data_IF_609481523564
#
_entry.id   IF_609481523564
#
_cell.length_a   1.000
_cell.length_b   1.000
_cell.length_c   1.000
_cell.angle_alpha   90.00
_cell.angle_beta   90.00
_cell.angle_gamma   90.00
#
_symmetry.space_group_name_H-M   'P 1'
#
loop_
_entity.id
_entity.type
_entity.pdbx_description
1 polymer ?
#
# COMPACT_ATOMS: atom_id res chain seq x y z
N UNK A 1 -32.43 -29.87 9.77
CA UNK A 1 -31.90 -29.96 8.72
C UNK A 1 -30.60 -28.26 8.54
N UNK A 2 -29.70 -28.83 8.98
CA UNK A 2 -28.45 -29.68 7.60
C UNK A 2 -28.61 -28.91 6.43
N UNK A 3 -27.57 -28.02 5.99
CA UNK A 3 -26.89 -27.56 4.87
C UNK A 3 -27.07 -26.05 4.08
N UNK A 4 -26.76 -25.09 5.38
CA UNK A 4 -25.73 -23.91 4.26
C UNK A 4 -24.56 -24.05 4.71
N UNK A 5 -23.98 -24.80 3.45
CA UNK A 5 -22.26 -25.23 3.42
C UNK A 5 -21.74 -23.91 3.36
N UNK A 6 -20.72 -23.08 3.82
CA UNK A 6 -20.21 -21.77 3.36
C UNK A 6 -19.28 -21.54 2.46
N UNK A 7 -19.36 -22.92 1.89
CA UNK A 7 -18.32 -22.97 0.29
C UNK A 7 -19.45 -22.56 -0.79
N UNK A 8 -20.76 -22.28 -0.53
CA UNK A 8 -21.62 -22.04 -1.55
C UNK A 8 -21.61 -20.41 -1.68
N UNK A 9 -20.94 -19.95 -2.79
CA UNK A 9 -20.71 -18.96 -3.06
C UNK A 9 -20.71 -18.29 -4.81
N UNK A 10 -21.86 -17.68 -5.35
CA UNK A 10 -22.39 -17.77 -6.60
C UNK A 10 -21.61 -16.21 -7.08
N UNK A 11 -21.29 -15.42 -6.47
CA UNK A 11 -20.60 -14.69 -6.91
C UNK A 11 -18.88 -14.79 -7.07
N UNK A 12 -18.12 -15.24 -5.94
CA UNK A 12 -17.12 -15.77 -5.60
C UNK A 12 -16.75 -17.20 -6.13
N UNK A 13 -17.93 -17.51 -6.96
CA UNK A 13 -17.63 -18.86 -7.59
C UNK A 13 -17.01 -18.67 -8.78
N UNK A 14 -17.26 -17.47 -9.84
CA UNK A 14 -16.28 -17.05 -10.50
C UNK A 14 -15.22 -16.73 -11.11
N UNK A 15 -14.83 -16.28 -9.70
CA UNK A 15 -13.29 -15.67 -9.68
C UNK A 15 -12.22 -17.04 -8.41
N UNK A 16 -13.38 -17.02 -7.73
CA UNK A 16 -12.57 -18.69 -6.93
C UNK A 16 -11.98 -19.66 -7.94
N UNK A 17 -12.75 -19.79 -8.70
CA UNK A 17 -12.60 -21.02 -9.89
C UNK A 17 -11.86 -20.42 -10.55
N UNK A 18 -11.43 -19.60 -10.72
CA UNK A 18 -9.77 -18.78 -11.69
C UNK A 18 -8.68 -19.11 -10.86
N UNK A 19 -8.50 -20.50 -10.70
CA UNK A 19 -7.25 -20.73 -10.33
C UNK A 19 -6.39 -21.52 -11.54
N UNK A 20 -7.33 -21.16 -12.28
CA UNK A 20 -7.63 -21.93 -13.73
C UNK A 20 -7.02 -20.06 -14.36
N UNK A 21 -5.37 -20.17 -15.37
CA UNK A 21 -5.44 -19.43 -15.91
C UNK A 21 -6.81 -19.22 -16.82
N UNK A 22 -7.30 -17.16 -16.92
CA UNK A 22 -7.97 -17.14 -17.47
C UNK A 22 -8.43 -17.52 -19.03
N UNK A 23 -9.86 -18.53 -19.40
CA UNK A 23 -10.20 -19.13 -20.22
C UNK A 23 -9.65 -18.65 -21.47
N UNK A 24 -8.41 -19.60 -22.21
CA UNK A 24 -7.80 -19.15 -23.43
C UNK A 24 -9.31 -19.29 -24.21
N UNK A 25 -10.49 -19.41 -24.26
CA UNK A 25 -11.53 -18.83 -24.82
C UNK A 25 -12.25 -17.49 -24.64
N UNK A 26 -12.18 -16.90 -23.04
CA UNK A 26 -12.37 -15.30 -22.84
C UNK A 26 -11.37 -14.49 -23.83
N UNK A 27 -9.56 -15.17 -23.36
CA UNK A 27 -9.12 -14.23 -23.72
C UNK A 27 -8.98 -14.08 -25.91
N UNK A 28 -9.28 -15.41 -26.56
CA UNK A 28 -9.38 -15.31 -27.81
C UNK A 28 -10.89 -14.65 -28.22
N UNK A 29 -11.77 -14.32 -27.41
CA UNK A 29 -12.98 -13.89 -27.40
C UNK A 29 -12.67 -12.23 -27.51
N UNK A 30 -12.12 -12.02 -26.54
CA UNK A 30 -11.67 -10.32 -26.48
C UNK A 30 -10.89 -9.94 -27.44
N UNK A 31 -9.61 -11.02 -28.33
CA UNK A 31 -8.86 -10.65 -29.34
C UNK A 31 -9.94 -10.46 -30.70
N UNK A 32 -10.79 -11.35 -30.91
CA UNK A 32 -11.49 -11.21 -32.00
C UNK A 32 -12.81 -10.02 -31.60
N UNK A 33 -13.30 -10.01 -30.51
CA UNK A 33 -14.20 -8.42 -30.47
C UNK A 33 -13.37 -7.28 -30.55
N UNK A 34 -11.90 -6.90 -30.38
CA UNK A 34 -10.97 -5.45 -30.55
C UNK A 34 -11.01 -5.86 -32.04
N UNK A 35 -10.34 -7.27 -32.45
CA UNK A 35 -10.17 -7.11 -34.26
C UNK A 35 -11.24 -6.26 -34.96
N UNK A 36 -12.72 -6.98 -34.33
CA UNK A 36 -13.94 -6.96 -34.96
C UNK A 36 -14.86 -5.45 -35.06
N UNK A 37 -13.87 -4.85 -33.74
CA UNK A 37 -14.27 -3.25 -33.42
C UNK A 37 -13.05 -2.44 -34.27
N UNK A 38 -11.97 -2.92 -34.36
CA UNK A 38 -11.07 -1.95 -34.85
C UNK A 38 -11.12 -2.18 -36.52
N UNK A 39 -12.03 -3.48 -37.08
CA UNK A 39 -12.50 -3.43 -38.45
C UNK A 39 -13.34 -1.76 -38.90
N UNK A 40 -14.14 -2.33 -37.92
CA UNK A 40 -15.87 -1.15 -37.86
C UNK A 40 -15.30 -0.07 -38.13
N UNK A 41 -14.39 0.56 -36.95
CA UNK A 41 -13.49 2.14 -37.28
C UNK A 41 -13.35 2.26 -38.29
N UNK A 42 -12.02 1.44 -39.02
CA UNK A 42 -11.42 1.66 -39.63
C UNK A 42 -12.24 1.41 -41.40
N UNK A 43 -12.82 0.83 -41.55
CA UNK A 43 -13.39 0.49 -42.88
C UNK A 43 -15.31 0.94 -43.09
N UNK A 44 -15.51 0.99 -41.84
CA UNK A 44 -17.17 1.40 -41.63
C UNK A 44 -17.94 2.46 -41.12
N UNK A 45 -17.10 3.21 -40.82
CA UNK A 45 -17.53 4.76 -39.93
C UNK A 45 -17.15 5.53 -41.45
N UNK A 46 -18.39 6.02 -41.70
CA UNK A 46 -18.57 7.57 -42.35
C UNK A 46 -17.74 8.60 -41.61
N UNK A 47 -17.02 8.86 -41.67
CA UNK A 47 -16.20 10.08 -40.90
C UNK A 47 -16.77 11.71 -41.54
N UNK A 48 -18.00 12.07 -40.52
CA UNK A 48 -18.69 13.13 -40.68
C UNK A 48 -18.05 14.52 -40.17
N UNK A 49 -17.53 14.16 -39.41
CA UNK A 49 -16.88 15.40 -38.17
C UNK A 49 -15.22 14.80 -38.20
N UNK A 50 -13.93 15.52 -38.42
CA UNK A 50 -13.30 14.71 -38.52
C UNK A 50 -12.47 14.89 -36.95
N UNK A 51 -12.71 15.99 -36.18
CA UNK A 51 -12.30 16.59 -34.70
C UNK A 51 -12.97 15.13 -33.99
N UNK A 52 -13.96 15.08 -34.08
CA UNK A 52 -14.77 14.01 -32.90
C UNK A 52 -13.73 12.63 -33.72
N UNK A 53 -13.72 12.65 -34.79
CA UNK A 53 -12.93 10.87 -35.22
C UNK A 53 -11.34 10.76 -34.81
N UNK A 54 -10.99 12.31 -34.76
CA UNK A 54 -9.32 11.96 -34.26
C UNK A 54 -9.34 12.00 -32.57
N UNK A 55 -10.55 12.31 -31.96
CA UNK A 55 -10.34 12.43 -30.48
C UNK A 55 -10.92 11.18 -29.82
N UNK A 56 -11.53 10.25 -30.74
CA UNK A 56 -12.03 8.91 -30.87
C UNK A 56 -10.36 8.15 -31.24
N UNK A 57 -9.54 7.95 -32.32
CA UNK A 57 -8.66 7.52 -32.25
C UNK A 57 -7.83 7.65 -31.24
N UNK A 58 -7.33 8.77 -30.70
CA UNK A 58 -6.33 9.48 -29.70
C UNK A 58 -6.92 7.94 -28.33
N UNK A 59 -8.00 8.29 -28.02
CA UNK A 59 -8.71 7.86 -26.74
C UNK A 59 -8.33 6.12 -27.11
N UNK A 60 -8.47 5.40 -28.30
CA UNK A 60 -8.43 4.39 -28.44
C UNK A 60 -7.31 4.00 -28.66
N UNK A 61 -5.65 4.75 -28.84
CA UNK A 61 -4.64 4.54 -29.26
C UNK A 61 -4.08 4.48 -27.58
N UNK A 62 -4.55 6.00 -26.29
CA UNK A 62 -4.67 5.54 -25.01
C UNK A 62 -5.13 4.13 -24.73
N UNK A 63 -6.26 3.84 -25.05
CA UNK A 63 -6.51 2.91 -24.22
C UNK A 63 -5.62 1.32 -24.58
N UNK A 64 -5.42 1.10 -25.75
CA UNK A 64 -4.00 0.19 -25.99
C UNK A 64 -2.93 0.50 -25.87
N UNK A 65 -2.56 1.49 -25.45
CA UNK A 65 -1.12 1.26 -24.70
C UNK A 65 -1.38 1.12 -23.12
N UNK A 66 -2.31 1.85 -22.48
CA UNK A 66 -2.31 1.25 -20.97
C UNK A 66 -2.85 -0.47 -21.14
N UNK A 67 -3.68 -1.14 -21.75
CA UNK A 67 -3.39 -2.27 -22.06
C UNK A 67 -1.89 -3.40 -22.28
N UNK A 68 -1.83 -2.47 -23.25
CA UNK A 68 -0.06 -3.04 -22.92
C UNK A 68 0.73 -2.99 -21.89
N UNK A 69 0.57 -1.71 -21.33
CA UNK A 69 1.62 -1.51 -19.94
C UNK A 69 1.32 -2.00 -19.07
N UNK A 70 -0.30 -2.74 -19.00
CA UNK A 70 -0.83 -3.73 -17.80
C UNK A 70 -0.35 -5.17 -17.87
N UNK A 71 -0.10 -5.37 -19.37
CA UNK A 71 -0.18 -6.55 -19.95
C UNK A 71 1.51 -6.58 -19.43
N UNK A 72 2.30 -5.72 -19.66
CA UNK A 72 3.80 -5.95 -19.33
C UNK A 72 4.07 -6.06 -17.78
N UNK A 73 3.28 -5.40 -17.29
CA UNK A 73 3.34 -5.02 -16.24
C UNK A 73 3.43 -6.61 -15.18
N UNK A 74 2.56 -7.26 -15.46
CA UNK A 74 1.84 -8.19 -14.68
C UNK A 74 2.31 -9.30 -15.70
N UNK A 75 3.10 -9.28 -16.67
CA UNK A 75 4.12 -10.61 -16.90
C UNK A 75 5.25 -10.96 -16.39
N UNK A 76 5.93 -9.76 -15.91
CA UNK A 76 7.17 -9.63 -14.67
C UNK A 76 6.85 -10.51 -13.36
N UNK A 77 6.79 -12.09 -13.29
CA UNK A 77 6.90 -12.87 -11.54
C UNK A 77 7.74 -12.20 -11.23
N UNK A 78 7.36 -11.51 -9.51
CA UNK A 78 8.36 -11.52 -8.50
C UNK A 78 9.69 -12.94 -8.67
N UNK A 79 10.84 -12.35 -8.71
CA UNK A 79 12.15 -13.40 -8.58
C UNK A 79 12.29 -13.66 -7.31
N UNK A 80 12.46 -15.28 -7.29
CA UNK A 80 13.33 -15.51 -6.25
C UNK A 80 14.02 -13.99 -5.70
N UNK A 81 13.66 -13.62 -3.63
CA UNK A 81 14.35 -12.37 -3.30
C UNK A 81 14.98 -13.37 -2.12
N UNK A 82 16.20 -13.03 -1.93
CA UNK A 82 16.97 -13.59 -1.08
C UNK A 82 16.49 -13.20 0.62
N UNK A 83 16.19 -14.31 1.42
CA UNK A 83 15.25 -14.17 2.95
C UNK A 83 16.00 -14.98 3.65
N UNK A 84 16.80 -14.05 4.91
CA UNK A 84 17.20 -14.30 6.14
C UNK A 84 16.87 -14.53 7.16
N UNK A 85 15.81 -15.94 7.60
CA UNK A 85 14.71 -15.63 8.80
C UNK A 85 15.87 -15.60 10.07
N UNK A 86 16.97 -16.04 10.40
CA UNK A 86 17.96 -15.70 11.48
C UNK A 86 18.17 -14.16 11.07
N UNK A 87 18.08 -13.16 10.77
CA UNK A 87 18.79 -11.87 10.64
C UNK A 87 17.87 -10.90 11.14
N UNK A 88 18.16 -10.59 12.20
CA UNK A 88 17.23 -9.84 13.41
C UNK A 88 17.55 -8.80 14.08
N UNK A 89 17.83 -7.70 12.68
CA UNK A 89 18.16 -5.90 13.46
C UNK A 89 16.90 -5.96 14.16
N UNK A 90 17.85 -4.31 14.90
CA UNK A 90 16.65 -3.85 15.72
C UNK A 90 15.69 -3.19 14.60
N UNK A 91 14.75 -3.17 15.49
CA UNK A 91 13.32 -2.39 14.32
C UNK A 91 12.66 -1.13 15.05
N UNK A 92 12.49 0.17 14.43
CA UNK A 92 11.20 1.13 14.80
C UNK A 92 10.53 0.55 14.75
N UNK A 93 9.60 0.71 15.33
CA UNK A 93 8.33 0.69 14.38
C UNK A 93 7.24 2.30 14.89
N UNK A 94 6.94 2.93 14.03
CA UNK A 94 6.28 3.76 14.40
C UNK A 94 4.71 4.03 13.27
N UNK A 95 3.85 4.36 14.47
CA UNK A 95 2.54 4.77 14.15
C UNK A 95 2.40 6.61 14.51
N UNK A 96 1.62 6.67 12.82
CA UNK A 96 1.76 8.34 12.95
C UNK A 96 0.42 8.79 13.00
N UNK A 97 0.11 9.52 13.68
CA UNK A 97 -1.16 9.99 14.83
C UNK A 97 -1.15 11.74 15.08
N UNK A 98 -2.51 12.43 14.31
CA UNK A 98 -3.03 13.54 14.12
C UNK A 98 -3.98 13.82 15.33
N UNK A 99 -5.39 13.00 14.64
CA UNK A 99 -6.19 13.29 15.05
C UNK A 99 -7.28 11.94 15.25
N UNK A 100 -7.01 10.94 15.27
CA UNK A 100 -7.51 9.74 14.71
C UNK A 100 -8.10 9.10 16.62
N UNK A 101 -9.38 8.75 16.04
CA UNK A 101 -9.42 8.08 18.20
C UNK A 101 -8.59 7.13 18.17
N UNK A 102 -8.50 7.79 20.01
CA UNK A 102 -7.91 6.77 20.91
C UNK A 102 -7.85 5.40 21.08
N UNK A 103 -9.03 4.82 20.74
CA UNK A 103 -9.70 3.45 20.43
C UNK A 103 -8.69 2.57 18.89
N UNK A 104 -8.74 3.48 18.13
CA UNK A 104 -8.53 3.05 16.91
C UNK A 104 -6.42 3.29 17.43
N UNK A 105 -5.93 4.02 17.83
CA UNK A 105 -4.56 4.09 17.74
C UNK A 105 -4.29 2.79 18.94
N UNK A 106 -4.79 3.19 20.14
CA UNK A 106 -4.79 2.11 20.96
C UNK A 106 -4.55 0.47 20.44
N UNK A 107 -5.37 0.12 19.27
CA UNK A 107 -5.80 -1.18 19.11
C UNK A 107 -3.73 -1.71 18.32
N UNK A 108 -4.13 -0.71 17.25
CA UNK A 108 -3.00 -0.55 16.23
C UNK A 108 -1.61 -0.81 17.21
N UNK A 109 -1.13 0.48 18.31
CA UNK A 109 -0.36 -0.18 19.29
C UNK A 109 0.24 -0.98 20.04
N UNK A 110 -1.37 -1.37 20.62
CA UNK A 110 -1.05 -2.69 21.04
C UNK A 110 -0.73 -3.88 20.53
N UNK A 111 -1.59 -4.13 18.78
CA UNK A 111 -0.97 -5.28 18.10
C UNK A 111 0.27 -4.72 17.07
N UNK A 112 1.14 -4.09 17.20
CA UNK A 112 2.61 -3.20 17.13
C UNK A 112 3.15 -3.71 18.38
N UNK A 113 2.90 -4.15 19.30
CA UNK A 113 3.95 -4.11 20.59
C UNK A 113 3.69 -5.64 20.61
N UNK A 114 2.94 -6.10 20.35
CA UNK A 114 2.70 -7.80 20.56
C UNK A 114 3.15 -8.74 19.19
N UNK A 115 3.79 -8.01 18.39
CA UNK A 115 4.00 -8.29 17.08
C UNK A 115 5.39 -9.70 17.47
N UNK A 116 5.45 -10.57 17.11
CA UNK A 116 6.50 -11.65 17.60
C UNK A 116 8.01 -11.44 16.82
N UNK A 117 8.65 -10.45 17.68
CA UNK A 117 9.55 -10.22 16.86
C UNK A 117 10.25 -9.52 18.03
N UNK A 118 11.87 -9.97 18.45
CA UNK A 118 12.03 -9.82 19.89
C UNK A 118 12.53 -8.53 19.77
N UNK A 119 13.46 -7.77 18.86
CA UNK A 119 13.91 -6.69 18.75
C UNK A 119 13.60 -5.26 17.95
N UNK A 120 12.69 -5.33 18.34
CA UNK A 120 11.62 -4.00 18.02
C UNK A 120 10.90 -2.91 19.71
N UNK A 121 10.99 -1.72 18.64
CA UNK A 121 10.51 -0.66 20.06
C UNK A 121 9.62 0.06 19.37
N UNK A 122 8.08 0.42 20.00
CA UNK A 122 7.17 0.91 19.31
C UNK A 122 6.83 2.34 19.21
N UNK A 123 6.74 3.35 18.94
CA UNK A 123 6.73 4.62 19.42
C UNK A 123 5.37 5.45 18.32
N UNK A 124 4.53 5.99 19.04
CA UNK A 124 3.28 6.80 18.82
C UNK A 124 4.14 8.07 18.14
N UNK A 125 4.02 8.42 16.99
CA UNK A 125 4.19 10.02 16.24
C UNK A 125 3.27 10.89 16.43
N UNK A 126 3.29 11.52 17.48
CA UNK A 126 2.03 12.49 18.11
C UNK A 126 2.06 13.78 17.03
N UNK A 127 1.71 14.10 16.08
CA UNK A 127 1.82 15.34 15.17
C UNK A 127 0.53 16.84 15.93
N UNK A 128 -0.85 16.20 16.64
CA UNK A 128 -1.90 16.69 17.49
C UNK A 128 -1.79 18.04 17.70
N UNK A 129 -0.54 17.95 18.45
CA UNK A 129 0.43 19.56 18.86
C UNK A 129 0.19 20.60 17.83
N UNK A 130 1.03 19.93 16.44
CA UNK A 130 1.22 21.46 15.40
C UNK A 130 0.05 21.27 14.31
N UNK A 131 -0.79 20.61 14.95
CA UNK A 131 -2.43 19.95 14.11
C UNK A 131 -3.62 21.45 15.08
N UNK A 132 -2.40 21.48 16.09
CA UNK A 132 -3.76 22.32 16.58
C UNK A 132 -4.84 21.74 17.42
N UNK A 133 -4.42 20.60 17.47
CA UNK A 133 -6.02 19.55 18.23
C UNK A 133 -5.94 19.93 19.51
N UNK A 134 -6.72 19.82 20.33
CA UNK A 134 -6.51 20.22 21.90
C UNK A 134 -6.90 19.22 23.23
N UNK A 135 -6.79 18.48 22.25
CA UNK A 135 -6.46 17.07 23.03
C UNK A 135 -5.59 15.81 22.64
N UNK A 136 -4.50 16.76 22.20
CA UNK A 136 -3.09 16.04 21.62
C UNK A 136 -2.50 15.23 22.94
N UNK A 137 -2.47 15.49 24.02
CA UNK A 137 -1.85 15.43 24.94
C UNK A 137 -2.65 13.58 25.22
N UNK A 138 -3.92 13.43 25.35
CA UNK A 138 -4.26 12.27 25.74
C UNK A 138 -3.63 11.08 24.51
N UNK A 139 -2.86 11.44 23.69
CA UNK A 139 -2.16 10.33 22.65
C UNK A 139 -0.80 10.23 23.29
N UNK A 140 -0.22 11.14 24.32
CA UNK A 140 0.72 10.79 24.79
C UNK A 140 -0.20 9.91 26.27
N UNK A 141 -0.48 10.33 26.70
CA UNK A 141 -1.08 9.50 28.14
C UNK A 141 -1.29 7.63 27.72
N UNK A 142 -1.83 7.90 26.79
CA UNK A 142 -2.22 6.61 26.08
C UNK A 142 -0.65 5.61 25.50
N UNK A 143 0.13 6.50 25.38
CA UNK A 143 1.65 6.10 25.18
C UNK A 143 1.73 5.17 26.39
N UNK A 144 1.70 6.53 27.54
CA UNK A 144 2.27 6.00 28.53
C UNK A 144 1.88 4.85 29.36
N UNK A 145 0.44 4.68 29.13
CA UNK A 145 -0.56 3.26 29.78
C UNK A 145 -0.18 2.32 29.00
N UNK A 146 -0.13 2.32 28.09
CA UNK A 146 0.22 1.11 26.59
C UNK A 146 1.80 0.32 27.80
N UNK A 147 2.53 1.60 27.69
CA UNK A 147 4.49 1.14 28.53
C UNK A 147 4.75 1.34 26.40
N UNK A 148 4.54 2.21 25.78
CA UNK A 148 5.54 2.80 24.58
C UNK A 148 5.46 4.16 24.56
N UNK A 149 6.70 4.28 23.19
CA UNK A 149 7.47 5.73 23.48
C UNK A 149 6.70 6.22 22.49
N UNK A 150 6.45 7.66 22.80
CA UNK A 150 5.89 8.77 22.44
C UNK A 150 6.50 10.10 21.76
N UNK A 151 6.47 9.87 20.65
CA UNK A 151 7.77 11.24 19.88
C UNK A 151 5.96 12.62 19.51
N UNK A 152 6.25 13.22 20.32
CA UNK A 152 5.30 14.52 19.94
C UNK A 152 5.85 15.60 18.96
N UNK A 153 5.69 15.92 17.66
CA UNK A 153 6.26 16.89 17.24
C UNK A 153 6.04 18.36 17.63
N UNK A 154 6.99 19.00 17.56
CA UNK A 154 6.71 20.86 18.12
C UNK A 154 6.93 21.80 17.15
N UNK A 155 7.60 21.25 16.46
CA UNK A 155 8.04 22.44 14.89
C UNK A 155 6.44 21.34 13.66
N UNK A 156 6.13 22.59 13.52
CA UNK A 156 5.27 22.05 12.40
C UNK A 156 5.68 21.91 11.02
N UNK A 157 5.47 21.37 9.69
CA UNK A 157 5.91 21.32 8.36
C UNK A 157 5.66 19.76 7.60
N UNK A 158 5.93 20.25 6.32
CA UNK A 158 6.02 18.26 5.72
C UNK A 158 4.77 16.94 6.09
N UNK A 159 3.54 17.60 7.27
CA UNK A 159 2.47 16.93 7.89
C UNK A 159 3.19 15.87 7.83
N UNK A 160 2.54 14.28 7.46
CA UNK A 160 3.24 12.66 8.06
C UNK A 160 4.87 12.65 7.35
N UNK A 161 5.40 13.04 6.55
CA UNK A 161 6.39 13.19 5.93
C UNK A 161 7.59 13.36 7.06
N UNK A 162 6.83 14.84 7.39
CA UNK A 162 7.52 16.06 8.58
C UNK A 162 7.85 15.03 9.71
N UNK A 163 6.37 14.09 10.26
CA UNK A 163 6.51 14.05 11.46
C UNK A 163 7.29 12.69 11.59
N UNK A 164 7.62 11.65 10.41
CA UNK A 164 8.43 10.59 9.88
C UNK A 164 10.12 11.28 9.98
N UNK A 165 10.00 12.49 9.46
CA UNK A 165 12.07 12.86 9.40
C UNK A 165 12.40 13.02 11.15
N UNK A 166 11.05 13.87 11.61
CA UNK A 166 11.50 14.23 13.38
C UNK A 166 11.37 13.47 13.98
N UNK A 167 10.98 12.17 13.88
CA UNK A 167 11.39 10.59 14.53
C UNK A 167 13.02 10.11 14.04
N UNK A 168 12.59 9.94 12.75
CA UNK A 168 14.18 9.47 12.15
C UNK A 168 15.30 10.29 12.89
N UNK A 169 15.30 11.68 13.47
CA UNK A 169 16.20 12.55 14.16
C UNK A 169 16.51 12.23 15.82
N UNK A 170 15.83 11.46 16.05
CA UNK A 170 15.73 11.04 17.52
C UNK A 170 15.51 9.68 17.62
N UNK A 171 15.71 8.68 16.48
CA UNK A 171 15.48 7.09 16.38
C UNK A 171 16.89 6.77 15.82
N UNK A 172 17.33 5.52 15.97
CA UNK A 172 18.28 4.59 15.73
C UNK A 172 18.68 3.08 15.46
N UNK A 173 17.48 3.08 15.07
CA UNK A 173 17.53 1.28 14.67
C UNK A 173 17.85 1.48 12.89
N UNK A 174 18.45 0.51 12.33
CA UNK A 174 18.96 0.43 11.36
C UNK A 174 17.96 -0.22 10.49
N UNK A 175 16.60 -0.43 10.83
CA UNK A 175 15.38 -0.61 10.10
C UNK A 175 14.26 0.28 10.66
N UNK A 176 13.55 0.68 10.19
CA UNK A 176 12.25 1.18 10.84
C UNK A 176 10.98 0.75 10.08
N UNK A 177 9.70 1.17 10.78
CA UNK A 177 8.50 0.58 10.18
C UNK A 177 7.49 1.67 10.16
N UNK A 178 6.33 2.06 9.00
CA UNK A 178 5.49 3.24 8.95
C UNK A 178 4.00 2.37 9.28
N UNK A 179 3.47 2.45 10.00
CA UNK A 179 1.95 2.34 10.44
C UNK A 179 1.28 3.19 10.12
N UNK A 180 0.04 3.23 9.54
CA UNK A 180 -1.59 4.32 9.46
C UNK A 180 -1.93 3.92 11.04
N UNK A 181 -2.18 5.09 11.99
CA UNK A 181 -2.96 4.26 13.20
C UNK A 181 -3.95 3.70 12.99
N UNK A 182 -4.83 3.65 11.95
CA UNK A 182 -5.76 2.30 11.24
C UNK A 182 -5.61 1.36 10.99
N UNK A 183 -4.41 1.23 10.42
CA UNK A 183 -3.79 -0.35 9.92
C UNK A 183 -2.97 -1.18 11.12
N UNK A 184 -3.96 -1.93 11.52
CA UNK A 184 -3.68 -2.88 12.66
C UNK A 184 -2.58 -3.70 12.17
N UNK A 185 -1.18 -4.34 12.50
CA UNK A 185 -0.37 -5.39 11.85
C UNK A 185 -0.78 -6.48 12.43
N UNK A 186 -0.41 -7.90 11.81
CA UNK A 186 -0.84 -8.77 12.04
C UNK A 186 0.69 -9.59 13.03
N UNK A 187 0.83 -10.24 14.18
CA UNK A 187 1.73 -10.50 14.60
C UNK A 187 3.01 -11.57 13.98
N UNK A 188 2.80 -12.14 12.41
CA UNK A 188 3.79 -12.24 12.00
C UNK A 188 4.89 -10.98 11.04
N UNK A 189 4.12 -10.18 11.08
CA UNK A 189 3.94 -8.80 9.98
C UNK A 189 5.97 -8.64 10.04
N UNK A 190 6.83 -8.63 11.06
CA UNK A 190 7.81 -8.46 11.21
C UNK A 190 9.19 -9.77 10.39
N UNK A 191 8.43 -10.89 11.26
CA UNK A 191 8.77 -12.33 10.69
C UNK A 191 8.94 -12.35 9.33
N UNK A 192 7.72 -11.79 8.36
CA UNK A 192 7.87 -12.32 7.28
C UNK A 192 7.96 -10.77 6.19
N UNK A 193 8.80 -9.83 6.88
CA UNK A 193 9.23 -8.65 5.89
C UNK A 193 11.15 -8.29 6.61
N UNK A 194 11.33 -8.10 7.43
CA UNK A 194 12.51 -8.27 7.91
C UNK A 194 13.78 -9.48 7.54
N UNK A 195 13.33 -10.54 7.53
CA UNK A 195 14.38 -11.59 6.34
C UNK A 195 14.93 -10.76 4.62
N UNK A 196 14.36 -10.11 4.59
CA UNK A 196 14.63 -9.35 3.37
C UNK A 196 15.78 -8.47 3.13
N UNK A 197 15.58 -7.61 4.33
CA UNK A 197 17.06 -6.57 4.46
C UNK A 197 18.58 -7.27 4.45
N UNK A 198 18.48 -8.86 4.82
CA UNK A 198 19.65 -9.62 4.36
C UNK A 198 20.36 -9.16 3.00
N UNK A 199 19.59 -8.68 2.33
CA UNK A 199 20.74 -8.19 0.98
C UNK A 199 20.15 -6.69 1.32
N UNK A 200 21.84 -6.09 1.54
CA UNK A 200 22.20 -4.88 1.79
C UNK A 200 21.65 -4.09 0.78
N UNK A 201 21.07 -4.60 -0.69
CA UNK A 201 20.95 -3.71 -1.82
C UNK A 201 19.33 -3.16 -1.12
N UNK A 202 18.43 -3.76 -1.02
CA UNK A 202 16.62 -4.19 -0.40
C UNK A 202 16.71 -2.44 0.61
N UNK A 203 16.04 -1.51 0.15
CA UNK A 203 15.77 -0.14 0.25
C UNK A 203 14.69 -0.06 1.45
N UNK A 204 13.50 -1.04 0.75
CA UNK A 204 12.20 -0.71 1.37
C UNK A 204 11.60 -2.43 0.83
N UNK A 205 10.31 -2.70 1.73
CA UNK A 205 10.21 -3.98 1.77
C UNK A 205 8.13 -3.38 1.77
N UNK A 206 7.70 -3.39 0.82
CA UNK A 206 5.54 -3.16 1.10
C UNK A 206 5.07 -4.67 1.44
N UNK A 207 4.40 -4.23 1.88
CA UNK A 207 3.04 -5.33 1.98
C UNK A 207 1.88 -4.27 1.69
N UNK A 208 0.64 -5.45 1.04
CA UNK A 208 -1.21 -4.46 0.70
C UNK A 208 -0.99 -4.22 1.57
N UNK A 209 -2.23 -3.43 1.40
CA UNK A 209 -3.06 -2.34 2.40
C UNK A 209 -4.45 -2.83 2.10
N UNK A 210 -5.42 -3.60 2.72
CA UNK A 210 -6.49 -3.95 2.97
C UNK A 210 -7.47 -3.89 3.86
N UNK A 211 -8.50 -3.84 4.20
CA UNK A 211 -9.33 -3.42 5.07
C UNK A 211 -10.33 -4.40 5.64
N UNK A 212 -10.10 -4.57 6.84
CA UNK A 212 -11.53 -5.57 7.71
C UNK A 212 -12.61 -5.42 7.65
N UNK A 213 -13.18 -4.44 7.05
CA UNK A 213 -14.50 -4.16 7.53
C UNK A 213 -14.89 -4.40 5.69
N UNK A 214 -14.41 -5.02 5.06
CA UNK A 214 -14.82 -4.80 3.62
C UNK A 214 -16.26 -5.90 3.35
N UNK A 215 -16.89 -6.41 4.39
CA UNK A 215 -18.09 -7.32 4.58
C UNK A 215 -19.40 -6.34 4.82
N UNK A 216 -18.76 -5.29 5.33
CA UNK A 216 -20.03 -4.10 6.21
C UNK A 216 -21.15 -3.90 5.49
N UNK A 217 -20.69 -3.49 4.11
CA UNK A 217 -21.86 -2.76 3.12
C UNK A 217 -20.36 -2.39 2.15
N UNK A 218 -21.25 -2.31 0.56
CA UNK A 218 -21.62 -2.17 -0.72
C UNK A 218 -19.86 -0.92 -0.57
N UNK A 219 -20.16 0.02 0.01
CA UNK A 219 -19.02 0.91 -0.04
C UNK A 219 -17.72 0.48 0.21
N UNK A 220 -17.33 -0.72 1.60
CA UNK A 220 -16.27 -1.22 1.97
C UNK A 220 -15.64 -2.01 1.08
N UNK A 221 -16.91 -3.00 0.30
CA UNK A 221 -16.22 -4.21 -0.39
C UNK A 221 -16.30 -3.36 -1.69
N UNK A 222 -16.30 -2.34 -2.23
CA UNK A 222 -15.79 -1.78 -3.52
C UNK A 222 -14.53 -1.16 -3.51
N UNK A 223 -13.89 -0.28 -1.99
CA UNK A 223 -12.91 -0.14 -1.83
C UNK A 223 -11.93 -1.26 -1.49
N UNK A 224 -12.12 -2.73 -1.48
CA UNK A 224 -11.40 -3.73 -1.27
C UNK A 224 -10.89 -4.18 -2.30
N UNK A 225 -12.11 -4.05 -3.66
CA UNK A 225 -12.22 -4.70 -4.49
C UNK A 225 -11.39 -3.71 -5.30
N UNK A 226 -11.34 -2.44 -5.18
CA UNK A 226 -10.24 -1.44 -6.12
C UNK A 226 -9.03 -1.80 -5.58
N UNK A 227 -8.52 -1.94 -4.38
CA UNK A 227 -7.47 -2.35 -4.05
C UNK A 227 -6.88 -3.58 -4.85
N UNK A 228 -7.83 -4.52 -4.65
CA UNK A 228 -7.43 -5.76 -5.35
C UNK A 228 -6.34 -5.66 -6.48
N UNK A 229 -6.73 -5.28 -7.77
CA UNK A 229 -6.34 -4.92 -9.02
C UNK A 229 -4.93 -4.36 -8.69
N UNK A 230 -4.62 -3.37 -7.72
CA UNK A 230 -3.56 -2.57 -7.67
C UNK A 230 -2.30 -3.48 -6.70
N UNK A 231 -2.82 -4.13 -5.62
CA UNK A 231 -1.85 -5.12 -4.73
C UNK A 231 -1.68 -6.29 -4.89
N UNK A 232 -2.92 -7.03 -6.02
CA UNK A 232 -2.30 -8.05 -6.24
C UNK A 232 -1.24 -8.55 -8.04
N UNK A 233 -1.54 -8.17 -9.32
CA UNK A 233 -1.25 -8.53 -10.16
C UNK A 233 -0.58 -7.52 -10.42
N UNK A 234 -0.63 -6.18 -10.28
CA UNK A 234 0.23 -4.96 -10.65
C UNK A 234 1.62 -4.93 -9.71
N UNK A 235 1.53 -4.71 -8.44
CA UNK A 235 2.17 -4.87 -7.16
C UNK A 235 3.06 -5.60 -7.21
N UNK A 236 2.79 -7.04 -7.74
CA UNK A 236 3.62 -8.18 -8.41
C UNK A 236 4.42 -8.53 -9.47
N UNK A 237 3.98 -7.31 -10.18
CA UNK A 237 4.41 -7.07 -11.81
C UNK A 237 5.28 -6.02 -11.09
N UNK A 238 5.54 -5.13 -10.39
CA UNK A 238 6.23 -4.11 -10.28
C UNK A 238 7.41 -4.64 -9.08
N UNK A 239 7.04 -5.76 -8.61
CA UNK A 239 8.43 -5.76 -7.88
C UNK A 239 9.11 -7.26 -8.88
N UNK A 240 8.66 -7.70 -9.70
CA UNK A 240 9.19 -8.41 -10.86
C UNK A 240 10.02 -7.45 -11.88
N UNK A 241 9.82 -6.25 -11.56
CA UNK A 241 10.67 -5.27 -12.46
C UNK A 241 11.40 -4.34 -11.69
N UNK A 242 11.52 -4.72 -10.52
CA UNK A 242 12.28 -3.39 -9.18
C UNK A 242 12.05 -2.69 -9.06
N UNK A 243 10.58 -2.17 -9.09
CA UNK A 243 9.77 -0.83 -9.49
C UNK A 243 8.98 -0.54 -8.50
N UNK A 244 8.92 -1.79 -7.53
CA UNK A 244 7.92 -1.49 -6.20
C UNK A 244 8.08 -0.42 -5.35
N UNK A 245 6.83 0.67 -5.64
CA UNK A 245 6.80 1.78 -4.65
C UNK A 245 6.39 1.86 -2.88
N UNK A 246 6.53 2.63 -2.52
CA UNK A 246 5.75 2.65 -0.89
C UNK A 246 4.44 3.54 -1.36
N UNK A 247 3.56 3.04 -0.40
CA UNK A 247 2.30 3.04 -0.24
C UNK A 247 1.90 4.24 0.88
N UNK A 248 2.44 4.51 1.55
CA UNK A 248 2.93 5.14 2.80
C UNK A 248 2.51 4.72 4.24
N UNK A 249 1.91 3.07 4.04
CA UNK A 249 1.82 2.33 5.38
C UNK A 249 1.95 0.96 4.89
N UNK A 250 2.14 0.06 6.03
CA UNK A 250 2.96 -1.13 6.23
C UNK A 250 3.62 -1.67 4.98
N UNK A 251 5.06 -0.79 5.30
CA UNK A 251 6.40 -0.31 5.02
C UNK A 251 7.37 -0.97 5.65
N UNK A 252 8.40 -1.42 5.36
CA UNK A 252 9.59 -1.22 6.37
C UNK A 252 11.02 -0.84 5.64
N UNK A 253 11.46 0.20 6.07
CA UNK A 253 12.36 0.88 5.33
C UNK A 253 13.57 0.90 6.12
N UNK A 254 14.72 0.80 5.30
CA UNK A 254 16.23 0.64 5.81
C UNK A 254 16.73 2.38 5.91
N UNK A 255 16.95 2.55 7.10
CA UNK A 255 17.12 3.72 7.27
C UNK A 255 18.16 4.58 6.51
N UNK A 256 19.44 3.49 6.26
CA UNK A 256 20.82 4.47 5.35
C UNK A 256 20.05 4.79 3.87
N UNK A 257 19.16 4.10 3.55
CA UNK A 257 18.48 4.11 1.97
C UNK A 257 17.72 5.52 1.99
N UNK A 258 16.88 5.59 2.99
CA UNK A 258 15.92 6.79 3.08
C UNK A 258 16.93 8.18 3.43
N UNK A 259 17.56 8.42 4.32
CA UNK A 259 18.37 9.11 4.75
C UNK A 259 19.68 9.65 3.11
N UNK A 260 20.00 8.31 2.85
CA UNK A 260 20.67 9.06 1.16
C UNK A 260 19.93 9.40 -0.14
N UNK A 261 18.72 9.34 0.51
CA UNK A 261 17.49 9.49 -0.30
C UNK A 261 17.12 11.24 0.16
N UNK A 262 17.54 11.65 1.26
CA UNK A 262 17.26 12.94 1.44
C UNK A 262 16.12 13.13 2.59
N UNK A 263 15.77 12.00 3.33
CA UNK A 263 14.74 11.77 4.32
C UNK A 263 12.87 11.33 3.44
N UNK A 264 12.06 11.13 4.28
CA UNK A 264 10.89 11.75 3.54
C UNK A 264 10.86 12.37 2.87
N UNK A 265 10.02 13.17 1.81
CA UNK A 265 9.99 13.77 1.14
C UNK A 265 8.64 14.83 1.55
N UNK A 266 9.00 16.17 2.00
CA UNK A 266 8.39 16.63 2.56
C UNK A 266 7.11 17.54 1.64
N UNK A 267 7.89 17.78 0.69
CA UNK A 267 7.34 18.93 -0.72
C UNK A 267 5.89 18.29 -1.58
N UNK A 268 5.63 17.57 -1.29
CA UNK A 268 4.60 16.41 -1.89
C UNK A 268 3.41 16.10 -1.53
N UNK A 269 2.33 16.00 -1.62
CA UNK A 269 1.21 15.21 -0.80
C UNK A 269 1.08 13.78 -1.24
N UNK A 270 1.72 13.39 -2.21
CA UNK A 270 2.37 12.17 -2.53
C UNK A 270 3.87 11.82 -1.72
N UNK A 271 3.86 11.75 -0.50
CA UNK A 271 5.56 12.17 -0.02
C UNK A 271 6.14 11.00 -0.08
N UNK A 272 5.36 9.47 0.12
CA UNK A 272 5.70 7.90 -0.40
C UNK A 272 6.38 7.53 -1.93
N UNK A 273 5.39 7.90 -2.35
CA UNK A 273 5.67 7.29 -3.97
C UNK A 273 6.74 8.32 -4.17
N UNK A 274 7.08 9.79 -4.06
CA UNK A 274 8.15 10.38 -4.81
C UNK A 274 9.51 9.83 -3.76
N UNK A 275 9.47 9.59 -2.15
CA UNK A 275 10.31 9.26 -2.08
C UNK A 275 11.13 7.69 -2.52
N UNK A 276 10.25 7.30 -2.32
CA UNK A 276 10.38 6.04 -3.33
C UNK A 276 11.47 5.96 -5.02
N UNK A 277 11.36 6.81 -5.32
CA UNK A 277 11.55 7.11 -6.47
C UNK A 277 13.07 7.72 -6.72
N UNK A 278 13.41 8.67 -5.42
CA UNK A 278 14.69 9.15 -4.67
C UNK A 278 15.68 7.99 -4.09
N UNK A 279 14.80 7.03 -4.10
CA UNK A 279 15.36 6.02 -2.89
C UNK A 279 16.03 4.89 -4.56
N UNK A 280 15.42 4.80 -5.36
CA UNK A 280 15.40 4.37 -6.44
C UNK A 280 16.38 5.16 -7.19
N UNK A 281 16.25 6.22 -7.67
CA UNK A 281 17.66 6.52 -8.56
C UNK A 281 19.12 6.64 -7.62
N UNK A 282 19.38 6.31 -6.03
CA UNK A 282 20.62 6.18 -5.78
C UNK A 282 20.76 4.47 -5.86
N UNK A 283 19.84 3.98 -6.59
CA UNK A 283 20.02 1.88 -7.00
C UNK A 283 19.79 1.19 -6.39
N UNK A 284 19.12 1.47 -5.07
CA UNK A 284 18.35 0.99 -3.76
C UNK A 284 16.93 -0.05 -4.91
N UNK A 285 16.92 -1.55 -4.52
CA UNK A 285 16.24 -1.95 -4.57
C UNK A 285 14.86 -2.44 -3.26
N UNK A 286 13.57 -2.35 -3.78
CA UNK A 286 12.72 -2.23 -3.37
C UNK A 286 11.59 -4.19 -3.22
N UNK A 287 11.08 -4.65 -2.59
CA UNK A 287 10.43 -5.82 -2.34
C UNK A 287 9.38 -5.99 -1.94
N UNK A 288 8.21 -6.27 -2.93
CA UNK A 288 6.94 -6.58 -2.68
C UNK A 288 6.43 -7.94 -2.08
N UNK A 289 5.50 -7.92 -0.86
CA UNK A 289 5.41 -8.88 -0.32
C UNK A 289 3.65 -8.98 -0.24
N UNK A 290 3.54 -10.21 -1.20
CA UNK A 290 1.56 -10.37 -1.56
C UNK A 290 0.90 -10.96 -0.50
N UNK A 291 1.25 -10.90 0.33
CA UNK A 291 0.69 -11.21 1.58
C UNK A 291 -0.27 -10.00 2.47
N UNK A 292 -1.14 -10.56 3.08
CA UNK A 292 -2.21 -9.21 3.79
C UNK A 292 -1.14 -9.36 5.55
N UNK A 293 -0.31 -8.07 5.54
CA UNK A 293 0.43 -8.53 6.67
C UNK A 293 0.16 -7.15 7.87
N UNK A 294 -1.22 -6.62 7.53
CA UNK A 294 -1.65 -5.41 8.46
C UNK A 294 -3.48 -5.24 7.99
N UNK A 295 -4.05 -5.10 8.90
CA UNK A 295 -5.23 -4.85 7.85
C UNK A 295 -5.81 -3.28 8.75
N UNK A 296 -6.30 -2.23 7.79
CA UNK A 296 -7.33 -0.85 7.88
C UNK A 296 -8.70 -1.41 8.07
N UNK A 297 -9.01 0.14 8.63
CA UNK A 297 -10.51 0.32 7.97
C UNK A 297 -11.08 1.10 7.25
N UNK A 298 -11.57 0.87 5.96
CA UNK A 298 -12.12 0.99 5.02
C UNK A 298 -13.50 2.41 5.27
N UNK A 299 -13.09 3.68 4.47
CA UNK A 299 -14.77 4.37 4.57
C UNK A 299 -16.05 3.76 4.63
N UNK A 300 -16.94 3.82 6.26
CA UNK A 300 -18.23 3.32 5.96
C UNK A 300 -19.30 4.19 4.81
N UNK A 301 -18.56 5.97 4.80
CA UNK A 301 -19.65 6.64 4.02
C UNK A 301 -18.72 7.26 2.84
N UNK A 302 -19.63 7.45 1.67
CA UNK A 302 -18.70 8.05 0.06
C UNK A 302 -18.54 9.87 0.55
N UNK A 303 -18.74 10.30 1.54
CA UNK A 303 -18.76 11.69 2.08
C UNK A 303 -17.68 11.86 3.05
N UNK A 304 -17.04 10.40 2.92
CA UNK A 304 -15.96 10.73 4.28
C UNK A 304 -14.58 11.64 3.72
N UNK A 305 -13.39 11.73 4.20
CA UNK A 305 -12.67 12.62 4.17
C UNK A 305 -11.72 11.91 2.97
N UNK A 306 -11.41 10.68 3.04
CA UNK A 306 -11.12 9.24 2.29
C UNK A 306 -11.91 10.27 0.56
N UNK A 307 -12.88 10.54 0.22
CA UNK A 307 -12.51 11.21 -1.18
C UNK A 307 -11.67 12.17 -1.65
N UNK A 308 -10.80 12.58 0.22
CA UNK A 308 -9.89 14.21 -0.49
C UNK A 308 -8.35 13.27 -0.46
N UNK A 309 -8.68 11.98 0.26
CA UNK A 309 -7.42 10.87 -0.35
C UNK A 309 -7.01 10.46 -1.54
N UNK A 310 -8.20 10.65 -2.17
CA UNK A 310 -8.61 9.77 -3.84
C UNK A 310 -8.17 10.71 -4.72
N UNK A 311 -8.24 11.77 -4.83
CA UNK A 311 -8.27 13.04 -5.74
C UNK A 311 -6.99 13.65 -4.91
#
# INVERSE_FOLDING_TARGET
MKFFNPDNRPFLSIFKEIKDPVPKAILALNLVLTIAYFSILAFFINVENITLFTLLIIAEAFHLWQTLSYLYTIIHKSPNRIFNKSFTPEVDVFITVVNEPLEIVKQTALAAKNMSYPNHNVYILNDGKVAGFEEWQKTEQLANEIGINCITRSKPGGAKAGNINNALSQTKAPLFVVFDADHIPKPNFLKKTIGYFYDRKVAFVQSPQFYKNHKENLITKTAWEQQELFFDPICQGKDGMDSTFMCGTNMVIRRTAILEAGGMCETNIAEDFLTSLFIHEKGWKSIYVPEILAEGLAPERLLCPTIKQQI
#
